data_IF_545961752657
#
_entry.id   IF_545961752657
#
_cell.length_a   1.000
_cell.length_b   1.000
_cell.length_c   1.000
_cell.angle_alpha   90.00
_cell.angle_beta   90.00
_cell.angle_gamma   90.00
#
_symmetry.space_group_name_H-M   'P 1'
#
loop_
_entity.id
_entity.type
_entity.pdbx_description
1 polymer ?
#
# COMPACT_ATOMS: atom_id res chain seq x y z
N UNK A 1 -13.56 -27.76 -2.40
CA UNK A 1 -13.39 -26.52 -3.16
C UNK A 1 -13.42 -25.48 -2.19
N UNK A 2 -11.73 -25.05 -2.01
CA UNK A 2 -12.03 -24.01 -0.86
C UNK A 2 -12.53 -22.26 -1.18
N UNK A 3 -13.42 -22.54 -0.56
CA UNK A 3 -14.16 -20.69 -0.34
C UNK A 3 -13.20 -19.41 -0.24
N UNK A 4 -12.65 -18.93 -1.09
CA UNK A 4 -12.19 -17.56 -0.95
C UNK A 4 -12.75 -16.53 0.40
N UNK A 5 -12.20 -16.53 1.32
CA UNK A 5 -13.11 -15.85 2.44
C UNK A 5 -13.07 -14.46 1.50
N UNK A 6 -12.59 -14.08 1.20
CA UNK A 6 -13.24 -12.91 0.76
C UNK A 6 -13.77 -12.94 -1.22
N UNK A 7 -14.81 -12.35 -1.22
CA UNK A 7 -15.15 -12.04 -2.71
C UNK A 7 -15.49 -10.80 -3.46
N UNK A 8 -14.35 -11.27 -4.57
CA UNK A 8 -14.17 -9.91 -5.57
C UNK A 8 -15.60 -9.48 -5.89
N UNK A 9 -15.38 -8.36 -6.24
CA UNK A 9 -16.45 -7.18 -6.80
C UNK A 9 -15.78 -6.63 -8.19
N UNK A 10 -15.07 -5.75 -8.01
CA UNK A 10 -14.19 -5.18 -8.98
C UNK A 10 -12.62 -5.32 -8.76
N UNK A 11 -12.46 -4.81 -10.15
CA UNK A 11 -10.66 -4.50 -10.39
C UNK A 11 -10.54 -2.81 -10.47
N UNK A 12 -9.97 -2.76 -9.14
CA UNK A 12 -9.54 -1.68 -8.93
C UNK A 12 -7.91 -0.71 -9.48
N UNK A 13 -6.82 -1.58 -9.70
CA UNK A 13 -5.44 -1.43 -10.45
C UNK A 13 -4.73 -2.80 -10.29
N UNK A 14 -3.65 -2.24 -11.11
CA UNK A 14 -2.57 -2.51 -11.33
C UNK A 14 -1.27 -2.49 -10.89
N UNK A 15 -1.03 -3.40 -9.83
CA UNK A 15 0.29 -2.89 -9.29
C UNK A 15 1.57 -3.82 -9.83
N UNK A 16 2.91 -3.57 -9.86
CA UNK A 16 3.99 -4.26 -10.08
C UNK A 16 3.93 -5.67 -9.77
N UNK A 17 3.45 -6.42 -9.59
CA UNK A 17 3.56 -7.72 -8.87
C UNK A 17 1.68 -8.49 -9.44
N UNK A 18 1.14 -7.60 -9.85
CA UNK A 18 -0.47 -7.68 -10.31
C UNK A 18 -1.01 -6.79 -10.05
N UNK A 19 -2.80 -7.81 -9.90
CA UNK A 19 -3.92 -6.90 -10.14
C UNK A 19 -4.24 -6.66 -8.51
N UNK A 20 -4.87 -5.25 -8.60
CA UNK A 20 -5.90 -5.16 -6.91
C UNK A 20 -7.14 -5.39 -7.30
N UNK A 21 -7.84 -5.80 -6.51
CA UNK A 21 -9.04 -6.09 -6.55
C UNK A 21 -9.72 -5.42 -5.13
N UNK A 22 -11.39 -4.67 -5.59
CA UNK A 22 -11.95 -4.28 -4.08
C UNK A 22 -12.49 -5.91 -4.14
N UNK A 23 -13.18 -6.32 -3.16
CA UNK A 23 -13.66 -7.49 -2.67
C UNK A 23 -14.74 -7.48 -1.04
N UNK A 24 -15.89 -7.70 -1.08
CA UNK A 24 -16.58 -8.10 -0.04
C UNK A 24 -15.86 -9.52 0.80
N UNK A 25 -16.10 -8.69 2.40
CA UNK A 25 -16.06 -10.22 3.71
C UNK A 25 -17.40 -10.26 3.93
N UNK A 26 -17.55 -11.28 3.21
CA UNK A 26 -19.20 -11.82 3.88
C UNK A 26 -19.49 -12.11 5.29
N UNK A 27 -18.17 -11.93 6.42
CA UNK A 27 -18.94 -12.44 7.81
C UNK A 27 -19.13 -10.77 8.10
N UNK A 28 -18.21 -9.65 7.78
CA UNK A 28 -18.30 -8.28 8.04
C UNK A 28 -19.23 -7.45 7.76
N UNK A 29 -19.36 -7.76 6.34
CA UNK A 29 -20.16 -6.59 5.31
C UNK A 29 -18.77 -5.88 4.87
N UNK A 30 -17.92 -5.47 5.19
CA UNK A 30 -17.10 -4.33 5.05
C UNK A 30 -16.23 -4.34 3.25
N UNK A 31 -15.88 -3.77 2.80
CA UNK A 31 -14.54 -4.04 1.65
C UNK A 31 -13.58 -4.07 2.38
N UNK A 32 -12.73 -4.87 1.52
CA UNK A 32 -11.33 -4.79 1.40
C UNK A 32 -10.66 -4.67 0.00
N UNK A 33 -9.45 -5.03 0.14
CA UNK A 33 -8.19 -4.38 -0.99
C UNK A 33 -7.91 -5.45 -1.25
N UNK A 34 -8.25 -6.19 -2.54
CA UNK A 34 -7.25 -7.42 -2.74
C UNK A 34 -6.18 -7.22 -3.86
N UNK A 35 -4.62 -7.28 -2.96
CA UNK A 35 -3.50 -6.98 -4.00
C UNK A 35 -2.74 -8.51 -3.70
N UNK A 36 -3.00 -9.37 -5.03
CA UNK A 36 -2.74 -10.50 -5.51
C UNK A 36 -1.15 -10.24 -6.14
N UNK A 37 -0.25 -11.09 -6.00
CA UNK A 37 0.97 -11.08 -5.51
C UNK A 37 1.47 -12.76 -6.44
N UNK A 38 2.12 -12.81 -7.46
CA UNK A 38 2.51 -14.30 -8.22
C UNK A 38 3.77 -14.59 -8.43
N UNK A 39 4.43 -15.13 -7.92
CA UNK A 39 5.75 -15.57 -7.72
C UNK A 39 6.08 -16.66 -8.31
N UNK A 40 7.27 -16.92 -9.30
CA UNK A 40 7.68 -17.74 -10.13
C UNK A 40 8.14 -18.79 -8.92
N UNK A 41 7.93 -19.75 -8.65
CA UNK A 41 8.47 -21.03 -7.59
C UNK A 41 9.75 -21.80 -8.34
N UNK A 42 10.56 -21.52 -9.42
CA UNK A 42 11.56 -21.66 -9.24
C UNK A 42 12.78 -20.58 -9.61
N UNK A 43 12.84 -19.66 -9.48
CA UNK A 43 13.93 -18.41 -9.29
C UNK A 43 14.98 -18.98 -8.38
N UNK A 44 16.34 -18.91 -8.16
CA UNK A 44 17.22 -18.96 -7.01
C UNK A 44 16.65 -18.89 -5.71
N UNK A 45 16.23 -19.72 -4.91
CA UNK A 45 15.65 -19.66 -3.03
C UNK A 45 14.08 -20.31 -3.44
N UNK A 46 13.26 -20.19 -3.89
CA UNK A 46 12.51 -21.59 -3.01
C UNK A 46 11.33 -20.70 -2.37
N UNK A 47 11.14 -19.40 -2.60
CA UNK A 47 10.76 -18.90 -1.63
C UNK A 47 9.40 -17.41 -2.12
N UNK A 48 8.83 -16.53 -1.02
CA UNK A 48 8.41 -15.65 -2.07
C UNK A 48 9.92 -14.30 -1.61
N UNK A 49 9.62 -13.29 -2.95
CA UNK A 49 10.76 -12.06 -3.11
C UNK A 49 10.49 -11.47 -2.19
N UNK A 50 11.62 -11.44 -2.13
CA UNK A 50 12.68 -10.79 -0.56
C UNK A 50 11.59 -9.13 -0.37
N UNK A 51 11.24 -9.09 -1.62
CA UNK A 51 10.49 -7.28 -1.04
C UNK A 51 9.22 -7.02 -0.90
N UNK A 52 8.50 -8.92 -1.19
CA UNK A 52 7.35 -8.58 -0.52
C UNK A 52 7.27 -9.29 1.14
N UNK A 53 8.18 -9.92 1.51
CA UNK A 53 8.57 -10.24 3.05
C UNK A 53 8.66 -9.13 3.78
N UNK A 54 9.63 -8.19 2.49
CA UNK A 54 10.01 -7.05 2.99
C UNK A 54 8.44 -5.92 3.19
N UNK A 55 8.21 -6.17 2.72
CA UNK A 55 6.48 -5.15 2.35
C UNK A 55 5.85 -5.58 3.68
N UNK A 56 5.51 -7.12 3.88
CA UNK A 56 4.77 -8.00 4.88
C UNK A 56 5.32 -7.28 6.23
N UNK A 57 6.40 -7.21 6.44
CA UNK A 57 6.92 -7.07 8.02
C UNK A 57 6.75 -5.95 8.18
N UNK A 58 7.13 -4.95 7.18
CA UNK A 58 7.23 -3.85 7.59
C UNK A 58 5.56 -3.13 7.72
N UNK A 59 4.46 -3.47 7.05
CA UNK A 59 3.08 -3.11 7.38
C UNK A 59 2.91 -3.78 8.39
N UNK A 60 3.17 -4.75 9.32
CA UNK A 60 2.71 -5.41 10.02
C UNK A 60 3.71 -4.89 11.35
N UNK A 61 4.40 -4.39 11.09
CA UNK A 61 5.09 -3.58 12.59
C UNK A 61 4.12 -2.03 12.75
N UNK A 62 4.27 -1.54 11.55
CA UNK A 62 3.18 -0.55 11.84
C UNK A 62 1.64 -0.55 12.12
N UNK A 63 1.31 -1.72 11.97
CA UNK A 63 -0.40 -1.93 12.20
C UNK A 63 -0.25 -1.70 14.13
N UNK A 64 0.53 -2.25 14.56
CA UNK A 64 0.68 -1.93 16.25
C UNK A 64 0.07 -0.95 16.54
N UNK A 65 0.55 0.38 15.71
CA UNK A 65 0.03 1.65 16.01
C UNK A 65 -0.92 2.25 15.64
N UNK A 66 -2.14 1.70 14.54
CA UNK A 66 -2.99 1.92 14.12
C UNK A 66 -3.69 3.64 13.36
N UNK A 67 -2.41 4.00 12.91
CA UNK A 67 -2.12 5.32 12.62
C UNK A 67 -3.17 5.96 11.04
N UNK A 68 -3.77 6.78 11.73
CA UNK A 68 -4.95 6.60 10.67
C UNK A 68 -4.80 7.34 9.31
N UNK A 69 -3.37 8.12 9.08
CA UNK A 69 -3.04 8.24 7.53
C UNK A 69 -2.20 7.22 6.95
N UNK A 70 -1.89 6.29 7.33
CA UNK A 70 -1.50 4.79 7.14
C UNK A 70 -2.65 3.61 6.70
N UNK A 71 -2.44 3.11 5.36
CA UNK A 71 -2.93 1.80 4.77
C UNK A 71 -3.49 0.53 6.04
N UNK A 72 -4.21 -0.09 6.48
CA UNK A 72 -3.66 -0.91 6.99
C UNK A 72 -3.84 -2.07 6.17
N UNK A 73 -2.94 -3.35 6.86
CA UNK A 73 -3.07 -4.81 6.60
C UNK A 73 -3.50 -5.32 7.27
N UNK A 74 -4.47 -6.05 6.88
CA UNK A 74 -5.77 -6.68 7.88
C UNK A 74 -5.01 -8.25 7.96
N UNK A 75 -4.88 -8.63 6.69
CA UNK A 75 -4.31 -10.10 6.61
C UNK A 75 -3.55 -10.57 5.70
N UNK A 76 -3.21 -11.55 5.64
CA UNK A 76 -1.94 -12.49 4.38
C UNK A 76 -2.67 -13.62 4.11
N UNK A 77 -3.49 -14.14 3.15
CA UNK A 77 -3.63 -15.24 2.58
C UNK A 77 -2.18 -15.88 1.53
N UNK A 78 -2.21 -16.95 1.81
CA UNK A 78 -1.40 -17.85 0.77
C UNK A 78 -2.43 -18.63 0.12
N UNK A 79 -2.68 -17.89 -1.18
CA UNK A 79 -3.83 -18.67 -1.71
C UNK A 79 -3.45 -19.76 -2.80
N UNK A 80 -2.46 -19.89 -2.95
CA UNK A 80 -2.17 -21.24 -4.35
C UNK A 80 -0.66 -21.10 -3.70
N UNK A 81 0.18 -22.54 -3.81
CA UNK A 81 1.44 -22.82 -4.37
C UNK A 81 1.61 -24.45 -5.52
N UNK A 82 1.70 -23.82 -6.50
CA UNK A 82 2.23 -24.82 -7.67
C UNK A 82 3.23 -25.35 -7.79
N UNK A 83 4.14 -26.01 -8.47
CA UNK A 83 5.51 -26.06 -8.59
C UNK A 83 6.31 -25.12 -9.77
N UNK A 84 4.96 -23.97 -10.21
CA UNK A 84 5.44 -23.26 -10.94
C UNK A 84 5.16 -21.65 -10.38
N UNK A 85 4.55 -22.13 -9.79
CA UNK A 85 3.96 -20.62 -8.93
C UNK A 85 3.45 -20.32 -7.36
N UNK A 86 4.37 -19.63 -6.42
CA UNK A 86 3.25 -18.99 -5.25
C UNK A 86 2.21 -17.81 -5.48
N UNK A 87 1.50 -17.97 -5.25
CA UNK A 87 -0.26 -16.37 -5.06
C UNK A 87 -0.19 -16.57 -3.29
N UNK A 88 0.24 -15.22 -3.44
CA UNK A 88 -0.34 -14.49 -2.37
C UNK A 88 -0.78 -13.63 -2.37
N UNK A 89 -1.93 -13.27 -1.44
CA UNK A 89 -2.77 -12.03 -1.41
C UNK A 89 -2.74 -11.65 -0.29
N UNK A 90 -2.37 -10.40 -0.33
CA UNK A 90 -2.60 -9.14 0.91
C UNK A 90 -3.58 -8.63 0.67
N UNK A 91 -4.24 -8.36 1.97
CA UNK A 91 -5.40 -7.55 2.29
C UNK A 91 -5.49 -6.30 3.06
N UNK A 92 -5.86 -5.80 2.68
CA UNK A 92 -5.82 -4.45 2.84
C UNK A 92 -7.33 -3.72 3.29
N UNK A 93 -7.47 -2.56 3.99
CA UNK A 93 -8.10 -1.69 4.52
C UNK A 93 -8.78 -1.62 2.91
N UNK A 94 -10.08 -0.94 2.51
CA UNK A 94 -10.67 -0.62 1.46
C UNK A 94 -10.41 1.31 0.92
N UNK A 95 -10.05 1.89 0.33
CA UNK A 95 -10.38 3.25 0.62
C UNK A 95 -10.54 3.53 -0.89
N UNK A 96 -11.73 4.38 -1.09
CA UNK A 96 -12.62 4.87 -2.00
C UNK A 96 -11.82 5.27 -3.21
N UNK A 97 -10.94 5.84 -3.00
CA UNK A 97 -9.98 6.55 -4.24
C UNK A 97 -8.67 6.78 -4.12
N UNK A 98 -7.92 7.06 -5.13
CA UNK A 98 -6.56 7.86 -4.69
C UNK A 98 -6.53 9.27 -4.89
N UNK A 99 -5.23 9.84 -4.71
CA UNK A 99 -5.18 11.36 -4.73
C UNK A 99 -5.69 11.84 -5.91
N UNK A 100 -5.11 11.38 -7.21
CA UNK A 100 -4.90 11.47 -8.61
C UNK A 100 -6.40 11.40 -8.85
N UNK A 101 -7.58 10.90 -8.86
CA UNK A 101 -8.66 10.71 -9.09
C UNK A 101 -9.61 11.26 -8.45
N UNK A 102 -9.39 11.86 -6.89
CA UNK A 102 -9.64 12.59 -5.65
C UNK A 102 -9.64 14.18 -6.67
N UNK A 103 -8.20 14.60 -7.16
CA UNK A 103 -8.29 15.70 -8.42
C UNK A 103 -8.71 16.01 -9.25
N UNK A 104 -8.69 14.63 -10.02
CA UNK A 104 -9.28 14.87 -11.24
C UNK A 104 -10.64 15.23 -11.16
N UNK A 105 -11.20 14.93 -10.19
CA UNK A 105 -12.55 15.57 -9.95
C UNK A 105 -13.05 16.78 -9.64
N UNK A 106 -11.97 17.54 -8.79
CA UNK A 106 -12.50 18.43 -8.75
C UNK A 106 -13.01 19.87 -9.44
N UNK A 107 -13.90 20.08 -9.42
CA UNK A 107 -14.36 21.28 -9.87
C UNK A 107 -13.66 22.29 -10.00
N UNK A 108 -14.05 23.11 -11.73
CA UNK A 108 -12.92 24.33 -11.33
C UNK A 108 -13.67 25.85 -10.37
N UNK A 109 -13.07 26.36 -9.77
CA UNK A 109 -11.39 26.60 -10.03
C UNK A 109 -10.63 25.70 -9.31
N UNK A 110 -11.00 24.65 -8.87
CA UNK A 110 -9.90 23.69 -8.19
C UNK A 110 -10.56 23.07 -6.91
N UNK A 111 -9.77 22.70 -5.74
CA UNK A 111 -10.07 22.43 -4.27
C UNK A 111 -9.83 23.44 -3.48
N UNK A 112 -10.66 24.27 -2.57
CA UNK A 112 -10.45 24.87 -1.64
C UNK A 112 -9.59 25.06 -1.15
N UNK A 113 -9.21 26.14 -0.67
CA UNK A 113 -7.25 26.03 0.14
C UNK A 113 -7.35 25.48 1.90
N UNK A 114 -8.78 25.86 1.84
CA UNK A 114 -8.74 24.64 3.63
C UNK A 114 -8.68 23.21 2.99
N UNK A 115 -9.29 22.74 2.11
CA UNK A 115 -9.46 21.38 1.87
C UNK A 115 -7.65 20.67 1.58
N UNK A 116 -7.03 21.62 0.33
CA UNK A 116 -5.87 21.22 0.51
C UNK A 116 -4.92 21.54 1.53
N UNK A 117 -5.26 22.56 2.49
CA UNK A 117 -4.40 22.41 4.33
C UNK A 117 -4.42 21.12 4.58
N UNK A 118 -5.67 20.69 4.63
CA UNK A 118 -6.03 19.58 5.46
C UNK A 118 -5.62 18.24 5.19
N UNK A 119 -6.17 17.93 3.59
CA UNK A 119 -5.34 17.00 2.94
C UNK A 119 -3.66 17.12 3.23
N UNK A 120 -2.75 18.31 3.22
CA UNK A 120 -1.28 18.20 3.11
C UNK A 120 -0.54 18.08 4.67
N UNK A 121 -1.70 18.79 5.74
CA UNK A 121 -1.99 18.37 6.97
C UNK A 121 -1.93 16.63 7.55
N UNK A 122 -2.90 15.90 6.93
CA UNK A 122 -3.02 14.44 7.14
C UNK A 122 -1.85 13.72 6.02
N UNK A 123 -1.34 14.06 5.25
CA UNK A 123 -0.06 13.44 4.20
C UNK A 123 1.28 13.79 5.13
N UNK A 124 1.43 14.78 6.05
CA UNK A 124 2.32 15.02 6.53
C UNK A 124 2.26 14.17 7.82
N UNK A 125 1.17 14.16 8.62
CA UNK A 125 1.04 13.63 9.88
C UNK A 125 1.41 11.44 9.44
N UNK A 126 0.92 11.04 8.45
CA UNK A 126 1.45 10.26 8.08
C UNK A 126 2.80 9.65 7.55
N UNK A 127 3.33 10.95 7.08
CA UNK A 127 5.09 10.92 6.63
C UNK A 127 5.92 10.59 8.22
N UNK A 128 5.25 11.96 8.75
CA UNK A 128 5.66 11.96 10.13
C UNK A 128 6.16 11.06 10.67
N UNK A 129 4.70 10.20 11.02
CA UNK A 129 4.80 9.06 11.70
C UNK A 129 5.96 7.84 10.94
N UNK A 130 6.25 7.78 9.61
CA UNK A 130 7.06 6.45 9.33
C UNK A 130 8.02 7.00 9.50
N UNK A 131 8.41 8.41 9.71
CA UNK A 131 10.09 9.17 9.42
C UNK A 131 10.38 8.45 11.19
N UNK A 132 9.62 8.24 11.80
CA UNK A 132 9.81 8.71 13.57
C UNK A 132 10.04 6.90 13.73
N UNK A 133 9.38 6.04 12.32
CA UNK A 133 9.52 4.44 12.50
C UNK A 133 10.74 4.10 12.41
N UNK A 134 11.58 5.09 11.36
CA UNK A 134 12.48 5.36 10.87
C UNK A 134 12.63 4.38 9.17
N UNK A 135 11.16 4.78 8.67
CA UNK A 135 11.08 4.63 7.66
C UNK A 135 10.89 5.13 6.32
N UNK A 136 11.64 5.11 5.23
CA UNK A 136 11.32 6.23 3.73
C UNK A 136 10.62 5.35 3.11
N UNK A 137 9.68 6.14 2.75
CA UNK A 137 8.09 5.46 1.61
C UNK A 137 8.92 5.00 0.31
N UNK A 138 9.83 6.13 -0.51
CA UNK A 138 10.37 5.81 -1.75
C UNK A 138 9.43 6.07 -2.83
N UNK A 139 8.43 6.00 -2.58
CA UNK A 139 7.40 5.41 -3.70
C UNK A 139 6.22 6.46 -3.89
N UNK A 140 6.34 8.28 -3.23
CA UNK A 140 5.41 8.69 -2.77
C UNK A 140 4.76 9.82 -4.22
N UNK A 141 3.99 9.64 -4.59
CA UNK A 141 2.47 9.63 -5.47
C UNK A 141 1.55 9.64 -5.94
N UNK A 142 0.76 10.58 -6.58
CA UNK A 142 -1.06 10.52 -6.26
C UNK A 142 -1.64 9.05 -6.36
N UNK A 143 -0.67 8.30 -7.06
CA UNK A 143 -1.16 7.20 -7.07
C UNK A 143 -1.22 6.66 -5.78
N UNK A 144 -0.13 6.48 -4.79
CA UNK A 144 0.27 6.16 -4.14
C UNK A 144 -0.64 6.69 -2.50
N UNK A 145 -1.02 8.20 -3.16
CA UNK A 145 -1.71 8.55 -1.57
C UNK A 145 -3.30 8.18 -1.68
N UNK A 146 -4.13 7.88 -0.74
CA UNK A 146 -5.57 7.81 -1.09
C UNK A 146 -6.17 8.46 -0.23
N UNK A 147 -7.59 8.53 -0.44
CA UNK A 147 -8.41 9.49 0.13
C UNK A 147 -10.04 8.78 0.48
N UNK A 148 -9.95 8.44 1.37
CA UNK A 148 -11.27 8.02 1.96
C UNK A 148 -12.83 9.21 1.32
N UNK A 149 -13.99 8.83 1.11
CA UNK A 149 -15.04 9.71 1.22
C UNK A 149 -15.31 10.72 2.11
N UNK A 150 -14.81 10.43 3.56
CA UNK A 150 -14.87 10.95 4.37
C UNK A 150 -13.71 12.52 4.51
N UNK A 151 -12.51 12.63 3.58
CA UNK A 151 -11.67 13.41 3.39
C UNK A 151 -10.20 12.97 4.34
N UNK A 152 -10.38 11.47 5.05
CA UNK A 152 -9.17 11.17 5.65
C UNK A 152 -8.03 10.80 4.50
N UNK A 153 -6.90 10.89 4.54
CA UNK A 153 -5.47 10.71 3.37
C UNK A 153 -5.03 9.38 4.11
N UNK A 154 -4.78 8.13 3.30
CA UNK A 154 -4.11 7.26 4.22
C UNK A 154 -2.81 6.87 3.08
N UNK A 155 -1.47 6.39 3.70
CA UNK A 155 -0.23 6.44 2.74
C UNK A 155 -0.21 4.78 1.98
N UNK A 156 -0.16 4.54 1.38
CA UNK A 156 -0.17 3.29 0.37
C UNK A 156 0.89 2.71 -0.36
N UNK A 157 0.92 1.72 -0.47
CA UNK A 157 2.20 0.43 -1.47
C UNK A 157 3.65 0.96 -1.22
N UNK A 158 3.68 0.43 0.03
CA UNK A 158 5.17 -0.19 0.98
C UNK A 158 6.14 -0.75 -0.23
N UNK A 159 5.77 -1.29 -1.11
CA UNK A 159 6.78 -2.03 -1.91
C UNK A 159 8.11 -1.94 -2.11
N UNK A 160 8.86 -0.76 -1.80
CA UNK A 160 9.53 0.04 -1.89
C UNK A 160 9.90 0.80 -1.27
N UNK A 161 9.38 1.22 0.15
CA UNK A 161 9.85 1.21 1.41
C UNK A 161 11.39 0.70 2.18
N UNK A 162 11.62 0.97 3.27
CA UNK A 162 12.88 0.34 3.14
C UNK A 162 13.23 1.50 4.91
N UNK A 163 13.76 0.51 6.11
CA UNK A 163 13.54 0.81 7.41
C UNK A 163 15.40 1.82 6.84
N UNK A 164 15.39 2.96 7.19
CA UNK A 164 16.65 3.65 7.40
C UNK A 164 17.56 3.52 8.69
N UNK A 165 18.58 3.10 8.50
CA UNK A 165 19.40 3.30 10.22
C UNK A 165 20.69 4.46 9.88
N UNK A 166 21.08 5.21 10.85
CA UNK A 166 22.22 6.09 10.86
C UNK A 166 23.16 5.84 10.14
N UNK A 167 23.23 4.71 10.11
CA UNK A 167 24.39 4.20 8.68
C UNK A 167 24.03 3.94 7.02
N UNK A 168 23.10 4.25 7.09
CA UNK A 168 23.08 5.00 5.45
C UNK A 168 23.75 5.89 5.41
N UNK A 169 25.05 5.18 4.44
CA UNK A 169 26.09 5.91 3.69
C UNK A 169 25.11 6.83 2.79
N UNK A 170 24.80 7.83 2.63
CA UNK A 170 24.19 9.23 2.10
C UNK A 170 25.60 8.47 0.82
N UNK A 171 25.49 8.07 -0.43
CA UNK A 171 26.11 8.01 -1.23
C UNK A 171 26.66 9.31 -1.84
N UNK A 172 27.36 10.01 -1.39
CA UNK A 172 28.03 11.38 -1.65
C UNK A 172 28.25 11.24 -3.48
N UNK A 173 26.95 11.01 -4.54
CA UNK A 173 27.15 11.41 -5.67
C UNK A 173 28.10 12.69 -5.92
N UNK A 174 29.24 13.00 -6.24
CA UNK A 174 30.31 13.41 -6.36
C UNK A 174 29.67 14.03 -7.70
N UNK A 175 29.12 15.22 -8.27
CA UNK A 175 29.02 15.86 -9.49
C UNK A 175 30.26 15.51 -9.94
N UNK A 176 30.97 14.77 -11.42
CA UNK A 176 31.52 15.62 -11.98
C UNK A 176 31.04 16.14 -13.47
N UNK A 177 31.78 17.53 -13.49
CA UNK A 177 31.94 18.43 -14.60
C UNK A 177 32.20 17.89 -15.65
#
# INVERSE_FOLDING_TARGET
MATSRYEPVAEIGVSAYGTVYKACDPHSGHFVALKSVRVPNGGAGGGLPVSIVHEVALLRRLQAFEHPNVVRLMDVCATSRTDREIKVTLVFEHVDQDLRTYLDKAPPPGLPAETIKDLMRQFLRGLDFLHANCIVHRDLKPENILVTSGGTVKLADFGLARIYSYQMALTPVVWHY
#
